data_IF_045351859042
#
_entry.id   IF_045351859042
#
_cell.length_a   1.000
_cell.length_b   1.000
_cell.length_c   1.000
_cell.angle_alpha   90.00
_cell.angle_beta   90.00
_cell.angle_gamma   90.00
#
_symmetry.space_group_name_H-M   'P 1'
#
loop_
_entity.id
_entity.type
_entity.pdbx_description
1 polymer ?
#
# COMPACT_ATOMS: atom_id res chain seq x y z
N UNK A 1 14.36 24.34 13.08
CA UNK A 1 14.42 23.25 12.01
C UNK A 1 14.34 22.49 11.30
N UNK A 2 14.95 21.42 12.07
CA UNK A 2 15.39 20.09 11.52
C UNK A 2 13.63 19.48 11.92
N UNK A 3 13.09 19.62 12.89
CA UNK A 3 11.75 19.19 13.30
C UNK A 3 10.64 19.16 12.27
N UNK A 4 10.94 20.00 11.61
CA UNK A 4 9.71 20.29 10.46
C UNK A 4 9.94 19.71 9.39
N UNK A 5 11.22 19.21 8.88
CA UNK A 5 11.31 18.30 7.79
C UNK A 5 11.57 16.84 7.76
N UNK A 6 11.83 16.46 8.84
CA UNK A 6 11.70 15.15 9.20
C UNK A 6 10.17 14.54 8.47
N UNK A 7 9.48 14.81 8.60
CA UNK A 7 8.24 14.38 8.15
C UNK A 7 8.39 14.14 6.75
N UNK A 8 8.82 15.29 6.30
CA UNK A 8 9.02 15.06 4.75
C UNK A 8 10.71 14.49 4.26
N UNK A 9 11.64 14.48 4.63
CA UNK A 9 12.21 13.51 4.54
C UNK A 9 12.08 11.94 4.49
N UNK A 10 10.89 11.65 5.33
CA UNK A 10 10.32 10.09 5.41
C UNK A 10 9.50 10.17 4.11
N UNK A 11 8.78 11.14 3.55
CA UNK A 11 8.19 11.02 2.60
C UNK A 11 9.18 10.45 1.30
N UNK A 12 9.69 11.63 1.04
CA UNK A 12 10.88 11.03 0.52
C UNK A 12 11.22 9.92 -0.22
N UNK A 13 12.22 9.28 1.61
CA UNK A 13 12.41 8.07 1.75
C UNK A 13 11.63 7.01 1.18
N UNK A 14 10.42 7.22 1.10
CA UNK A 14 9.06 6.36 1.09
C UNK A 14 9.02 6.57 -0.83
N UNK A 15 9.40 7.65 -1.21
CA UNK A 15 9.18 7.70 -2.84
C UNK A 15 10.50 6.94 -3.56
N UNK A 16 11.39 7.11 -2.55
CA UNK A 16 12.80 6.43 -3.15
C UNK A 16 12.56 4.49 -3.10
N UNK A 17 12.38 4.24 -1.59
CA UNK A 17 11.75 2.99 -1.35
C UNK A 17 11.17 2.21 -2.67
N UNK A 18 10.10 2.95 -3.25
CA UNK A 18 9.48 2.14 -4.53
C UNK A 18 11.09 1.73 -5.88
N UNK A 19 11.20 2.52 -6.15
CA UNK A 19 12.32 2.59 -7.19
C UNK A 19 13.66 1.21 -6.59
N UNK A 20 13.80 1.31 -5.53
CA UNK A 20 14.51 0.33 -4.49
C UNK A 20 14.60 -0.89 -4.56
N UNK A 21 12.98 -1.27 -4.29
CA UNK A 21 11.57 -2.62 -4.35
C UNK A 21 11.74 -3.10 -5.76
N UNK A 22 11.93 -2.12 -6.69
CA UNK A 22 11.60 -2.35 -8.14
C UNK A 22 13.35 -2.92 -8.58
N UNK A 23 14.31 -2.35 -8.47
CA UNK A 23 15.52 -2.57 -8.13
C UNK A 23 16.04 -4.24 -8.15
N UNK A 24 15.67 -4.62 -6.52
CA UNK A 24 15.89 -5.57 -5.70
C UNK A 24 14.93 -6.75 -6.43
N UNK A 25 14.21 -6.50 -7.23
CA UNK A 25 13.68 -7.64 -7.64
C UNK A 25 14.44 -8.26 -9.20
N UNK A 26 15.11 -7.47 -9.37
CA UNK A 26 16.20 -7.80 -10.64
C UNK A 26 17.70 -8.48 -9.81
N UNK A 27 17.51 -8.68 -8.69
CA UNK A 27 18.48 -9.24 -7.95
C UNK A 27 18.50 -10.59 -8.07
N UNK A 28 19.32 -11.18 -9.08
CA UNK A 28 19.43 -12.76 -8.76
C UNK A 28 20.72 -13.78 -8.34
N UNK A 29 20.27 -13.55 -6.66
CA UNK A 29 20.99 -14.38 -5.92
C UNK A 29 19.89 -14.50 -5.01
N UNK A 30 20.52 -15.73 -3.83
CA UNK A 30 19.69 -16.23 -2.79
C UNK A 30 18.76 -15.49 -1.95
N UNK A 31 19.55 -14.10 -1.51
CA UNK A 31 19.50 -13.14 -0.52
C UNK A 31 18.11 -12.39 -1.40
N UNK A 32 17.59 -12.19 -2.52
CA UNK A 32 16.71 -10.88 -3.48
C UNK A 32 15.68 -11.17 -2.40
N UNK A 33 14.82 -11.89 -2.14
CA UNK A 33 13.69 -12.12 -1.71
C UNK A 33 13.75 -11.52 -0.73
N UNK A 34 14.85 -11.76 0.89
CA UNK A 34 15.36 -11.12 1.72
C UNK A 34 15.52 -9.47 1.94
N UNK A 35 15.88 -9.19 0.42
CA UNK A 35 16.12 -8.04 0.22
C UNK A 35 15.06 -7.20 0.14
N UNK A 36 14.38 -8.01 -0.68
CA UNK A 36 13.48 -7.10 -1.30
C UNK A 36 11.99 -6.74 -0.21
N UNK A 37 12.06 -8.31 1.05
CA UNK A 37 11.37 -8.05 1.96
C UNK A 37 11.88 -7.14 2.81
N UNK A 38 13.05 -7.01 3.27
CA UNK A 38 13.62 -5.89 3.89
C UNK A 38 13.41 -4.28 3.91
N UNK A 39 13.17 -4.39 2.11
CA UNK A 39 13.08 -2.35 1.70
C UNK A 39 11.25 -2.50 2.10
N UNK A 40 10.71 -3.05 1.75
CA UNK A 40 9.19 -3.25 1.62
C UNK A 40 8.56 -3.00 3.27
N UNK A 41 9.18 -3.76 4.11
CA UNK A 41 9.04 -3.83 5.47
C UNK A 41 9.73 -2.44 5.90
N UNK A 42 10.36 -1.99 5.72
CA UNK A 42 11.18 -0.90 5.91
C UNK A 42 9.96 0.37 5.70
N UNK A 43 10.02 0.35 4.35
CA UNK A 43 8.81 1.10 4.02
C UNK A 43 7.61 1.77 4.36
N UNK A 44 7.32 0.38 4.85
CA UNK A 44 5.66 0.14 5.80
C UNK A 44 5.88 0.62 7.28
N UNK A 45 7.23 0.36 7.72
CA UNK A 45 7.69 0.75 9.03
C UNK A 45 7.61 2.58 9.12
N UNK A 46 8.44 3.01 8.24
CA UNK A 46 8.46 4.24 7.67
C UNK A 46 7.23 5.24 7.36
N UNK A 47 6.25 4.78 6.68
CA UNK A 47 4.80 5.14 7.04
C UNK A 47 3.98 5.08 8.42
N UNK A 48 4.37 4.55 9.53
CA UNK A 48 3.93 4.56 10.55
C UNK A 48 4.17 5.32 11.81
N UNK A 49 5.46 5.41 11.38
CA UNK A 49 6.41 6.98 12.32
C UNK A 49 6.31 8.23 11.95
N UNK A 50 6.04 8.04 10.22
CA UNK A 50 5.79 9.60 9.59
C UNK A 50 4.41 10.24 10.13
N UNK A 51 3.20 9.02 9.64
CA UNK A 51 2.03 9.29 10.28
C UNK A 51 2.10 9.37 11.46
N UNK A 52 2.35 8.54 12.92
CA UNK A 52 2.90 8.92 13.92
C UNK A 52 3.48 10.59 14.72
N UNK A 53 4.57 10.86 14.04
CA UNK A 53 5.40 12.36 14.23
C UNK A 53 4.47 13.18 13.15
N UNK A 54 3.75 13.44 12.66
CA UNK A 54 2.96 14.41 11.62
C UNK A 54 1.94 14.71 12.92
N UNK A 55 1.33 13.81 13.51
CA UNK A 55 0.60 14.02 14.49
C UNK A 55 0.99 14.75 15.70
N UNK A 56 1.84 13.54 16.45
CA UNK A 56 2.63 14.01 17.68
C UNK A 56 3.16 15.98 17.42
N UNK A 57 3.53 16.24 16.62
CA UNK A 57 4.29 17.26 16.51
C UNK A 57 3.26 18.48 15.35
N UNK A 58 2.61 18.01 15.11
CA UNK A 58 1.15 18.97 14.54
C UNK A 58 1.73 19.72 13.47
N UNK A 59 3.31 19.36 12.72
CA UNK A 59 3.82 19.65 11.33
C UNK A 59 3.41 18.72 10.20
N UNK A 60 2.88 19.65 9.48
CA UNK A 60 2.36 18.76 7.71
C UNK A 60 2.72 19.89 6.96
N UNK A 61 3.63 19.36 5.83
CA UNK A 61 3.67 20.42 4.65
C UNK A 61 2.56 20.23 3.98
N UNK A 62 2.59 21.07 2.98
CA UNK A 62 1.92 21.02 1.69
C UNK A 62 2.19 20.01 0.73
N UNK A 63 3.64 19.81 0.50
CA UNK A 63 4.18 18.69 -0.06
C UNK A 63 3.84 17.75 0.34
N UNK A 64 4.21 17.00 1.43
CA UNK A 64 3.78 15.55 2.06
C UNK A 64 2.39 15.64 2.03
N UNK A 65 1.81 16.90 2.62
CA UNK A 65 -0.14 15.99 2.76
C UNK A 65 -0.19 15.86 1.05
N UNK A 66 0.17 16.32 -0.10
CA UNK A 66 0.40 15.59 -1.88
C UNK A 66 0.85 14.36 -2.14
N UNK A 67 1.70 14.18 -1.46
CA UNK A 67 2.50 12.63 -1.84
C UNK A 67 2.61 11.55 -0.80
N UNK A 68 2.48 11.98 -0.14
CA UNK A 68 2.05 11.03 1.24
C UNK A 68 1.07 9.34 0.72
N UNK A 69 0.06 10.33 -0.13
CA UNK A 69 -1.32 9.19 0.01
C UNK A 69 -0.42 8.22 -2.05
N UNK A 70 0.26 9.27 -2.29
CA UNK A 70 0.61 9.06 -3.86
C UNK A 70 1.82 7.32 -3.39
N UNK A 71 2.98 7.87 -2.90
CA UNK A 71 4.28 7.07 -2.29
C UNK A 71 3.33 5.75 -1.49
N UNK A 72 2.68 6.32 -1.00
CA UNK A 72 1.93 4.70 -0.11
C UNK A 72 1.22 3.91 -0.86
N UNK A 73 0.62 3.77 -2.06
CA UNK A 73 0.15 3.27 -3.03
C UNK A 73 1.21 2.69 -3.69
N UNK A 74 1.78 3.17 -4.10
CA UNK A 74 3.01 2.86 -5.02
C UNK A 74 3.92 2.17 -4.47
N UNK A 75 3.34 2.29 -3.42
CA UNK A 75 4.88 0.77 -2.72
C UNK A 75 3.97 -0.63 -2.96
N UNK A 76 2.99 -1.17 -2.61
CA UNK A 76 1.98 -1.82 -3.08
C UNK A 76 1.68 -2.28 -4.15
N UNK A 77 1.48 -1.13 -4.82
CA UNK A 77 1.17 -1.39 -6.57
C UNK A 77 2.77 -2.00 -7.48
N UNK A 78 3.53 -1.12 -7.25
CA UNK A 78 4.66 -1.55 -8.09
C UNK A 78 4.87 -2.86 -7.28
N UNK A 79 5.15 -3.09 -6.06
CA UNK A 79 5.13 -4.58 -5.51
C UNK A 79 4.65 -5.76 -6.02
N UNK A 80 3.27 -5.74 -6.29
CA UNK A 80 2.24 -6.71 -6.72
C UNK A 80 2.77 -6.65 -8.61
N UNK A 81 3.09 -5.20 -8.98
CA UNK A 81 3.22 -6.02 -10.33
C UNK A 81 4.74 -6.66 -10.60
N UNK A 82 5.37 -6.16 -10.02
CA UNK A 82 6.93 -6.92 -10.06
C UNK A 82 6.88 -8.46 -9.55
N UNK A 83 5.89 -9.28 -8.80
CA UNK A 83 5.15 -10.04 -7.96
C UNK A 83 4.90 -11.19 -9.60
N UNK A 84 4.15 -10.44 -9.99
CA UNK A 84 3.33 -10.65 -11.36
C UNK A 84 4.02 -10.97 -12.44
N UNK A 85 5.34 -9.67 -12.68
CA UNK A 85 6.68 -10.07 -14.00
C UNK A 85 7.21 -11.13 -13.56
N UNK A 86 7.77 -11.61 -12.25
CA UNK A 86 8.29 -12.78 -11.69
C UNK A 86 7.88 -13.98 -11.70
N UNK A 87 6.37 -14.02 -12.21
CA UNK A 87 5.46 -15.26 -11.99
C UNK A 87 5.32 -15.98 -10.31
N UNK A 88 5.55 -15.03 -9.67
CA UNK A 88 5.22 -15.39 -7.84
C UNK A 88 3.64 -14.93 -7.70
N UNK A 89 2.91 -14.35 -8.53
CA UNK A 89 1.83 -14.31 -8.60
C UNK A 89 1.32 -15.10 -10.37
N UNK A 90 0.47 -16.04 -10.06
CA UNK A 90 -0.04 -16.75 -11.02
C UNK A 90 -1.83 -16.41 -11.28
N UNK A 91 -1.77 -17.23 -12.50
CA UNK A 91 -3.30 -16.88 -13.11
C UNK A 91 -4.31 -17.37 -12.26
N UNK A 92 -4.57 -17.46 -11.19
CA UNK A 92 -5.36 -17.79 -9.77
C UNK A 92 -5.22 -16.39 -9.04
N UNK A 93 -3.74 -16.04 -8.84
CA UNK A 93 -3.84 -14.36 -7.89
C UNK A 93 -3.81 -13.45 -8.61
N UNK A 94 -3.40 -13.30 -9.85
CA UNK A 94 -3.55 -12.71 -10.59
C UNK A 94 -5.20 -11.44 -10.66
N UNK A 95 -6.06 -11.87 -10.47
CA UNK A 95 -7.47 -11.49 -10.41
C UNK A 95 -7.60 -10.69 -8.71
N UNK A 96 -7.06 -11.00 -8.10
CA UNK A 96 -6.85 -10.60 -6.53
C UNK A 96 -6.18 -9.29 -6.32
N UNK A 97 -5.23 -9.61 -7.17
CA UNK A 97 -4.02 -8.23 -7.02
C UNK A 97 -4.74 -7.06 -8.16
N UNK A 98 -5.56 -7.46 -9.26
CA UNK A 98 -6.05 -6.44 -10.10
C UNK A 98 -7.32 -5.62 -9.42
N UNK A 99 -7.90 -6.55 -8.93
CA UNK A 99 -9.07 -6.14 -7.72
C UNK A 99 -8.60 -5.05 -6.80
N UNK A 100 -7.46 -5.17 -5.91
CA UNK A 100 -6.85 -4.39 -4.61
C UNK A 100 -6.35 -3.23 -5.90
N UNK A 101 -5.68 -3.51 -6.81
CA UNK A 101 -4.59 -2.04 -7.70
C UNK A 101 -6.00 -1.09 -7.76
N UNK A 102 -6.73 -1.37 -8.54
CA UNK A 102 -7.87 -0.95 -9.06
C UNK A 102 -8.39 -0.27 -7.84
N UNK A 103 -8.89 -0.74 -7.01
CA UNK A 103 -9.84 -0.16 -5.91
C UNK A 103 -8.66 0.73 -5.53
N UNK A 104 -7.64 0.24 -4.72
CA UNK A 104 -6.24 1.41 -4.33
C UNK A 104 -6.15 3.22 -4.80
N UNK A 105 -6.78 2.77 -6.52
CA UNK A 105 -6.47 4.22 -7.54
C UNK A 105 -7.64 4.83 -6.93
N UNK A 106 -9.15 4.11 -7.25
CA UNK A 106 -10.37 4.31 -7.39
C UNK A 106 -10.68 5.03 -6.05
N UNK A 107 -10.87 4.82 -5.07
CA UNK A 107 -11.23 4.99 -3.49
C UNK A 107 -10.55 6.09 -2.87
N UNK A 108 -9.42 6.42 -3.18
CA UNK A 108 -7.86 7.03 -2.84
C UNK A 108 -8.57 8.85 -3.62
N UNK A 109 -8.59 8.53 -4.94
CA UNK A 109 -9.08 9.22 -6.22
C UNK A 109 -10.63 10.24 -5.37
N UNK A 110 -11.45 9.01 -5.19
CA UNK A 110 -12.42 9.39 -4.62
C UNK A 110 -12.58 9.96 -2.98
N UNK A 111 -11.90 9.61 -2.21
CA UNK A 111 -11.28 10.38 -0.74
C UNK A 111 -10.69 11.82 -1.13
N UNK A 112 -10.02 11.41 -2.30
CA UNK A 112 -8.82 12.80 -2.68
C UNK A 112 -10.19 14.57 -2.58
N UNK A 113 -10.97 13.80 -3.72
CA UNK A 113 -11.97 14.69 -4.01
C UNK A 113 -13.14 15.28 -3.02
N UNK A 114 -13.38 13.86 -2.24
CA UNK A 114 -14.29 14.13 -0.98
C UNK A 114 -14.09 15.35 -0.45
N UNK A 115 -12.71 15.18 -0.14
CA UNK A 115 -11.85 16.21 1.20
C UNK A 115 -11.82 17.54 0.57
N UNK A 116 -11.48 17.69 -0.80
CA UNK A 116 -11.49 19.01 -1.63
C UNK A 116 -12.89 19.84 -1.64
N UNK A 117 -14.35 18.53 -1.42
CA UNK A 117 -15.70 19.53 -1.67
C UNK A 117 -15.63 19.42 0.11
N UNK A 118 -15.23 19.22 1.32
CA UNK A 118 -14.81 19.70 2.57
C UNK A 118 -15.82 18.58 3.41
N UNK A 119 -15.85 17.21 2.77
CA UNK A 119 -16.84 16.26 3.26
C UNK A 119 -15.53 15.13 3.56
N UNK A 120 -15.31 14.91 5.24
CA UNK A 120 -14.26 13.97 5.35
C UNK A 120 -14.84 12.20 5.26
N UNK A 121 -14.45 11.54 4.56
CA UNK A 121 -14.69 10.26 5.00
C UNK A 121 -13.69 9.48 6.13
N UNK A 122 -14.54 9.31 6.96
CA UNK A 122 -13.45 8.14 7.99
C UNK A 122 -12.80 6.95 7.72
N UNK A 123 -11.58 6.84 8.14
CA UNK A 123 -11.09 5.38 8.35
C UNK A 123 -11.91 4.02 8.87
N UNK A 124 -12.52 2.94 8.18
CA UNK A 124 -13.39 2.12 8.29
C UNK A 124 -11.67 1.11 9.02
N UNK A 125 -12.50 0.10 10.16
CA UNK A 125 -11.76 -0.82 10.53
C UNK A 125 -11.29 -1.90 9.40
N UNK A 126 -12.40 -1.86 8.67
CA UNK A 126 -12.30 -2.66 7.41
C UNK A 126 -10.68 -2.58 6.81
N UNK A 127 -10.81 -1.30 6.14
CA UNK A 127 -9.96 -0.84 5.82
C UNK A 127 -7.80 -0.88 6.23
N UNK A 128 -8.09 -0.90 7.81
CA UNK A 128 -7.34 -1.54 8.42
C UNK A 128 -6.56 -3.26 8.47
N UNK A 129 -7.53 -3.80 8.38
CA UNK A 129 -7.45 -5.28 8.31
C UNK A 129 -7.27 -6.09 7.07
N UNK A 130 -7.59 -5.04 6.21
CA UNK A 130 -7.57 -5.26 4.24
C UNK A 130 -6.00 -4.68 4.46
N UNK A 131 -5.50 -3.44 4.28
CA UNK A 131 -4.07 -3.07 4.74
C UNK A 131 -3.16 -4.40 5.13
N UNK A 132 -3.44 -4.74 6.61
CA UNK A 132 -2.77 -5.78 7.41
C UNK A 132 -2.41 -7.39 6.40
N UNK A 133 -3.69 -7.40 6.12
CA UNK A 133 -3.59 -9.06 5.43
C UNK A 133 -3.12 -9.00 3.73
N UNK A 134 -2.89 -7.41 3.07
CA UNK A 134 -2.09 -7.19 1.88
C UNK A 134 -0.81 -7.41 2.50
N UNK A 135 -0.07 -6.96 3.24
CA UNK A 135 1.55 -6.67 3.56
C UNK A 135 1.60 -8.18 4.22
N UNK A 136 0.84 -8.94 4.80
CA UNK A 136 1.21 -10.30 4.52
C UNK A 136 1.02 -10.72 3.55
N UNK A 137 0.23 -10.42 2.76
CA UNK A 137 0.40 -11.60 1.22
C UNK A 137 1.31 -11.25 0.67
N UNK A 138 1.84 -9.97 0.66
CA UNK A 138 2.72 -9.74 -0.46
C UNK A 138 4.28 -10.07 0.20
N UNK A 139 4.69 -10.01 1.52
CA UNK A 139 5.68 -10.71 1.82
C UNK A 139 5.79 -12.26 1.96
N UNK A 140 4.77 -12.96 2.27
CA UNK A 140 4.66 -14.44 1.72
C UNK A 140 4.61 -14.85 0.15
N UNK A 141 4.32 -13.75 -0.44
CA UNK A 141 4.14 -14.18 -1.94
C UNK A 141 5.60 -13.41 -2.63
N UNK A 142 6.37 -12.87 -1.84
CA UNK A 142 8.15 -12.35 -2.23
C UNK A 142 8.85 -13.93 -1.74
N UNK A 143 8.59 -13.88 -0.57
CA UNK A 143 9.26 -15.43 -0.05
C UNK A 143 9.19 -16.48 -1.39
N UNK A 144 8.49 -17.10 -1.13
CA UNK A 144 7.39 -17.95 -2.23
C UNK A 144 8.71 -19.26 -2.22
N UNK A 145 9.45 -19.46 -1.20
CA UNK A 145 10.53 -20.59 -1.16
C UNK A 145 9.91 -22.09 -0.47
N UNK A 146 8.78 -21.35 0.00
CA UNK A 146 7.85 -23.06 0.55
C UNK A 146 6.29 -22.72 0.13
N UNK A 147 5.97 -23.69 -0.34
CA UNK A 147 4.30 -24.11 -1.00
C UNK A 147 3.17 -23.70 0.09
N UNK A 148 3.24 -23.88 1.65
CA UNK A 148 2.86 -23.48 2.56
C UNK A 148 2.76 -22.05 2.66
N UNK A 149 3.74 -20.81 2.38
CA UNK A 149 3.64 -19.53 2.50
C UNK A 149 3.18 -19.01 1.68
N UNK A 150 3.51 -19.55 0.43
CA UNK A 150 2.73 -19.38 -1.11
C UNK A 150 1.10 -19.55 -0.77
N UNK A 151 0.59 -20.44 -0.36
CA UNK A 151 -0.72 -20.46 0.40
C UNK A 151 -1.13 -19.82 0.98
N UNK A 152 -1.22 -19.06 2.11
CA UNK A 152 -0.82 -18.49 2.58
C UNK A 152 -1.18 -16.77 2.05
N UNK A 153 -0.18 -17.33 2.00
CA UNK A 153 0.21 -15.14 0.72
C UNK A 153 -1.19 -15.46 0.06
N UNK A 154 -1.44 -16.35 -1.08
CA UNK A 154 -2.17 -16.51 -1.78
C UNK A 154 -4.16 -16.03 -1.28
N UNK A 155 -4.25 -16.68 -0.39
CA UNK A 155 -5.39 -16.79 0.69
C UNK A 155 -5.54 -15.34 1.36
N UNK A 156 -4.41 -15.14 1.75
CA UNK A 156 -4.22 -13.46 2.81
C UNK A 156 -4.49 -12.46 1.80
N UNK A 157 -4.19 -12.70 0.36
CA UNK A 157 -4.80 -11.51 -1.32
C UNK A 157 -5.87 -11.96 -1.58
N UNK A 158 -6.59 -13.16 -1.32
CA UNK A 158 -8.41 -13.38 -1.71
C UNK A 158 -8.83 -12.67 -0.92
N UNK A 159 -8.53 -12.95 0.50
CA UNK A 159 -9.21 -12.58 1.46
C UNK A 159 -9.42 -10.49 1.49
N UNK A 160 -8.33 -10.43 1.15
CA UNK A 160 -7.67 -8.81 1.47
C UNK A 160 -8.74 -8.32 0.13
N UNK A 161 -9.14 -8.76 -0.92
CA UNK A 161 -9.55 -7.99 -2.18
C UNK A 161 -11.05 -8.42 -2.34
N UNK A 162 -11.68 -9.01 -1.26
CA UNK A 162 -13.34 -9.36 -1.39
C UNK A 162 -13.34 -8.51 -0.03
N UNK A 163 -12.47 -8.09 1.09
CA UNK A 163 -12.71 -6.88 2.09
C UNK A 163 -13.09 -5.60 1.57
N UNK A 164 -11.66 -5.52 0.28
CA UNK A 164 -11.02 -4.01 -0.85
C UNK A 164 -12.10 -3.91 -1.23
N UNK A 165 -13.25 -5.08 -2.51
CA UNK A 165 -14.63 -5.17 -3.11
C UNK A 165 -15.21 -4.37 -1.97
N UNK A 166 -15.86 -4.81 -0.64
CA UNK A 166 -16.84 -4.79 0.20
C UNK A 166 -16.78 -3.22 0.43
N UNK A 167 -15.89 -3.05 1.41
CA UNK A 167 -14.97 -1.43 1.77
C UNK A 167 -15.14 -0.39 0.39
N UNK A 168 -14.86 -0.75 -0.64
CA UNK A 168 -14.97 0.03 -2.03
C UNK A 168 -16.18 0.04 -2.31
N UNK A 169 -17.27 -0.59 -2.47
CA UNK A 169 -18.47 -0.21 -2.70
C UNK A 169 -19.47 0.59 -1.61
N UNK A 170 -18.96 0.27 -0.20
CA UNK A 170 -19.44 1.08 0.84
C UNK A 170 -18.59 2.54 0.63
N UNK A 171 -17.72 2.90 -0.16
CA UNK A 171 -16.77 4.41 0.05
C UNK A 171 -17.86 5.29 -0.90
N UNK A 172 -17.84 4.43 -2.73
CA UNK A 172 -18.21 5.17 -3.75
C UNK A 172 -19.89 5.38 -3.14
N UNK A 173 -20.73 4.46 -2.72
CA UNK A 173 -21.94 4.92 -2.24
C UNK A 173 -22.14 6.30 -1.04
N UNK A 174 -21.03 6.17 -0.32
CA UNK A 174 -20.90 7.48 1.10
C UNK A 174 -20.41 8.33 -0.46
N UNK A 175 -19.82 8.51 -0.97
CA UNK A 175 -19.51 9.74 -2.01
C UNK A 175 -20.45 9.72 -2.98
N UNK A 176 -21.29 8.79 -3.63
CA UNK A 176 -22.23 9.69 -4.33
C UNK A 176 -23.27 10.53 -3.85
N UNK A 177 -23.87 9.98 -2.35
CA UNK A 177 -24.67 10.72 -1.39
C UNK A 177 -24.50 12.13 -1.37
N UNK A 178 -23.12 12.41 -1.28
CA UNK A 178 -22.41 13.72 -1.20
C UNK A 178 -21.85 14.63 -1.97
N UNK A 179 -22.47 14.18 -3.14
CA UNK A 179 -22.41 15.02 -4.91
C UNK A 179 -23.97 15.23 -5.14
N UNK A 180 -24.74 14.03 -4.61
CA UNK A 180 -25.93 14.51 -5.19
C UNK A 180 -26.58 15.26 -4.22
#
# INVERSE_FOLDING_TARGET
>A
MLKKNVPNLLTISRALAVPAIILSFYIENKYAGLITISIFVFACITDFFDGYLARAWKVQSKFGKLFDPIADKLIVVSTIIMLVYKQKINDFTIVPSIIIISREILVSGLREFLIATNVSLPVSKAGKIKTFLQMVAVVALIMNDYYMIQYTGAICLWVAAIITMWSGYNYILAGIKQID
#
